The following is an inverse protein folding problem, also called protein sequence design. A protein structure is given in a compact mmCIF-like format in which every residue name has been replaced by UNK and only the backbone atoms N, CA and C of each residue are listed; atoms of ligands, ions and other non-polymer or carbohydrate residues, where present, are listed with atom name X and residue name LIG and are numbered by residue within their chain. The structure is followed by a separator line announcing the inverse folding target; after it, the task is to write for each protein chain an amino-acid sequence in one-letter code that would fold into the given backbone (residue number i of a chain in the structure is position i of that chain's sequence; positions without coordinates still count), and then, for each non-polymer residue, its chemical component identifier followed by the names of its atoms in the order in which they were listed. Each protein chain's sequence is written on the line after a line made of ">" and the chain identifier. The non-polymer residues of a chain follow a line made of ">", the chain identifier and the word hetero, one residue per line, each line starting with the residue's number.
data_IF_046030505642
#
_entry.id   IF_046030505642
#
_cell.length_a   1.000
_cell.length_b   1.000
_cell.length_c   1.000
_cell.angle_alpha   90.00
_cell.angle_beta   90.00
_cell.angle_gamma   90.00
#
_symmetry.space_group_name_H-M   'P 1'
#
loop_
_entity.id
_entity.type
_entity.pdbx_description
1 polymer ?
#
# COMPACT_ATOMS: atom_id res chain seq x y z
N UNK A 1 -26.02 9.19 -0.48
CA UNK A 1 -25.26 8.59 -1.25
C UNK A 1 -25.54 9.02 -2.57
N UNK A 2 -24.62 10.27 -3.40
CA UNK A 2 -25.04 10.19 -4.96
C UNK A 2 -24.46 9.07 -6.26
N UNK A 3 -25.95 8.68 -6.98
CA UNK A 3 -25.76 7.80 -7.71
C UNK A 3 -24.69 7.38 -8.81
N UNK A 4 -23.62 6.96 -8.96
CA UNK A 4 -22.37 6.24 -9.82
C UNK A 4 -23.01 6.52 -10.76
N UNK A 5 -22.74 7.29 -11.99
CA UNK A 5 -22.70 7.01 -13.50
C UNK A 5 -22.73 5.66 -13.75
N UNK A 6 -23.03 5.09 -15.03
CA UNK A 6 -23.31 3.85 -15.36
C UNK A 6 -21.80 3.67 -16.34
N UNK A 7 -21.41 2.61 -16.22
CA UNK A 7 -19.98 2.45 -17.67
C UNK A 7 -20.80 3.02 -18.42
N UNK A 8 -19.14 3.08 -19.57
CA UNK A 8 -19.82 3.57 -20.75
C UNK A 8 -19.56 1.92 -21.87
N UNK A 9 -20.36 1.84 -22.67
CA UNK A 9 -20.14 0.73 -23.85
C UNK A 9 -18.73 0.32 -24.43
N UNK A 10 -16.97 1.31 -23.84
CA UNK A 10 -16.19 1.00 -24.25
C UNK A 10 -15.13 -0.01 -23.28
N UNK A 11 -15.92 0.05 -21.82
CA UNK A 11 -15.10 -0.83 -20.98
C UNK A 11 -15.70 -2.26 -21.55
N UNK A 12 -16.94 -2.36 -22.34
CA UNK A 12 -17.11 -3.56 -22.55
C UNK A 12 -16.93 -4.22 -23.89
N UNK A 13 -16.72 -3.41 -24.21
CA UNK A 13 -15.43 -4.07 -25.91
C UNK A 13 -14.08 -4.49 -25.41
N UNK A 14 -13.53 -3.91 -24.24
CA UNK A 14 -11.97 -4.95 -24.14
C UNK A 14 -12.21 -6.13 -23.44
N UNK A 15 -13.38 -6.64 -22.91
CA UNK A 15 -13.52 -7.78 -21.93
C UNK A 15 -13.47 -9.04 -23.10
N UNK A 16 -13.67 -8.61 -24.51
CA UNK A 16 -14.90 -9.68 -25.60
C UNK A 16 -13.20 -10.48 -26.24
N UNK A 17 -11.94 -10.07 -26.16
CA UNK A 17 -10.76 -10.62 -27.05
C UNK A 17 -9.74 -11.43 -26.22
N UNK A 18 -10.17 -11.96 -25.42
CA UNK A 18 -9.74 -13.70 -25.02
C UNK A 18 -10.74 -14.58 -24.23
N UNK A 19 -11.81 -15.54 -24.85
CA UNK A 19 -11.99 -16.67 -24.46
C UNK A 19 -13.30 -17.21 -25.47
N UNK A 20 -12.79 -18.39 -25.80
CA UNK A 20 -13.90 -19.69 -26.80
C UNK A 20 -14.84 -19.69 -25.30
N UNK A 21 -16.26 -19.87 -25.77
CA UNK A 21 -17.58 -19.83 -25.19
C UNK A 21 -17.62 -21.37 -24.09
N UNK A 22 -16.53 -20.73 -22.61
CA UNK A 22 -16.80 -21.59 -21.54
C UNK A 22 -18.03 -21.06 -20.39
N UNK A 23 -19.06 -21.94 -20.00
CA UNK A 23 -20.51 -21.20 -19.19
C UNK A 23 -19.94 -19.89 -18.66
N UNK A 24 -20.99 -19.00 -18.73
CA UNK A 24 -20.29 -17.36 -17.58
C UNK A 24 -20.14 -18.14 -16.29
N UNK A 25 -19.06 -17.03 -15.69
CA UNK A 25 -18.55 -17.51 -14.69
C UNK A 25 -19.49 -17.02 -13.39
N UNK A 26 -20.07 -17.79 -12.38
CA UNK A 26 -20.96 -17.37 -11.56
C UNK A 26 -20.53 -15.89 -10.61
N UNK A 27 -21.47 -14.75 -10.14
CA UNK A 27 -20.83 -13.77 -9.37
C UNK A 27 -20.38 -14.21 -8.56
N UNK A 28 -19.07 -13.62 -8.19
CA UNK A 28 -18.28 -13.50 -7.09
C UNK A 28 -18.47 -12.53 -5.94
N UNK A 29 -18.57 -13.07 -4.93
CA UNK A 29 -19.20 -11.91 -3.96
C UNK A 29 -18.54 -12.29 -2.56
N UNK A 30 -18.49 -11.32 -1.44
CA UNK A 30 -17.35 -10.80 -0.26
C UNK A 30 -18.83 -10.00 0.34
N UNK A 31 -18.59 -11.19 1.79
CA UNK A 31 -18.80 -10.31 3.09
C UNK A 31 -17.93 -8.94 3.60
N UNK A 32 -18.25 -7.47 3.61
CA UNK A 32 -17.66 -6.59 3.76
C UNK A 32 -17.80 -5.78 4.83
N UNK A 33 -16.68 -5.43 5.69
CA UNK A 33 -17.12 -4.24 6.27
C UNK A 33 -16.59 -3.30 5.86
N UNK A 34 -17.11 -1.82 5.52
CA UNK A 34 -17.18 -0.79 4.54
C UNK A 34 -15.83 0.17 5.06
N UNK A 35 -15.25 0.89 4.21
CA UNK A 35 -13.90 1.64 4.56
C UNK A 35 -14.05 2.52 5.86
N UNK A 36 -13.72 2.66 6.54
CA UNK A 36 -13.81 3.38 8.12
C UNK A 36 -13.00 4.46 7.44
N UNK A 37 -13.75 5.99 8.16
CA UNK A 37 -13.57 7.15 8.30
C UNK A 37 -12.44 7.58 8.37
N UNK A 38 -11.14 6.67 8.76
CA UNK A 38 -9.83 6.95 8.85
C UNK A 38 -9.04 7.20 7.72
N UNK A 39 -9.74 6.17 6.72
CA UNK A 39 -9.10 6.36 5.22
C UNK A 39 -10.28 6.97 4.41
N UNK A 40 -11.21 7.68 4.79
CA UNK A 40 -12.41 8.45 4.07
C UNK A 40 -11.95 9.72 3.67
N UNK A 41 -12.46 10.20 2.58
CA UNK A 41 -11.92 11.06 1.32
C UNK A 41 -11.82 12.32 2.08
N UNK A 42 -11.71 12.79 3.29
CA UNK A 42 -10.91 13.85 3.81
C UNK A 42 -9.40 13.51 4.36
N UNK A 43 -8.93 12.31 4.98
CA UNK A 43 -8.04 11.63 5.46
C UNK A 43 -6.90 11.50 4.00
N UNK A 44 -7.47 10.74 2.99
CA UNK A 44 -7.10 10.71 1.78
C UNK A 44 -6.42 12.22 0.74
N UNK A 45 -7.43 12.90 0.59
CA UNK A 45 -7.36 14.00 0.45
C UNK A 45 -5.99 15.32 1.11
N UNK A 46 -6.14 15.12 2.65
CA UNK A 46 -5.36 15.87 3.35
C UNK A 46 -3.50 15.41 3.07
N UNK A 47 -3.79 13.53 2.95
CA UNK A 47 -2.63 12.64 3.07
C UNK A 47 -1.98 13.58 1.13
N UNK A 48 -2.75 13.08 0.32
CA UNK A 48 -2.29 13.52 -0.89
C UNK A 48 -1.36 15.12 -0.97
N UNK A 49 -2.33 16.41 -0.52
CA UNK A 49 -1.92 17.63 -0.29
C UNK A 49 -0.87 17.45 0.51
N UNK A 50 -0.59 16.84 1.29
CA UNK A 50 0.68 16.90 2.16
C UNK A 50 2.06 16.26 1.53
N UNK A 51 1.65 14.80 0.57
CA UNK A 51 3.05 14.39 0.22
C UNK A 51 2.92 15.52 -1.05
N UNK A 52 2.08 16.26 -1.77
CA UNK A 52 2.21 16.89 -2.58
C UNK A 52 2.88 18.41 -2.12
N UNK A 53 2.68 18.30 -1.16
CA UNK A 53 3.72 19.86 -0.37
C UNK A 53 4.51 19.57 -0.07
N UNK A 54 5.45 18.35 0.22
CA UNK A 54 6.75 17.83 1.02
C UNK A 54 7.62 17.59 -0.63
N UNK A 55 6.64 17.53 -1.86
CA UNK A 55 7.57 17.44 -3.36
C UNK A 55 7.47 18.84 -3.77
N UNK A 56 6.55 19.48 -4.07
CA UNK A 56 6.79 21.17 -4.28
C UNK A 56 7.24 22.18 -3.66
N UNK A 57 7.51 22.30 -2.27
CA UNK A 57 7.60 23.11 -1.58
C UNK A 57 8.76 23.09 -0.77
N UNK A 58 9.66 21.54 -1.65
CA UNK A 58 11.03 21.62 -1.16
C UNK A 58 12.36 22.75 -0.87
N UNK A 59 11.56 24.05 -0.87
CA UNK A 59 12.82 25.25 -0.89
C UNK A 59 12.24 25.83 0.26
N UNK A 60 11.34 25.11 1.09
CA UNK A 60 10.76 25.95 1.91
C UNK A 60 10.82 25.10 3.21
N UNK A 61 12.26 25.26 4.27
CA UNK A 61 12.81 23.93 5.17
C UNK A 61 11.43 23.82 5.86
N UNK A 62 10.82 24.90 6.34
CA UNK A 62 10.18 25.11 7.99
C UNK A 62 8.59 24.04 7.16
N UNK A 63 8.02 24.49 6.05
CA UNK A 63 7.04 23.68 5.64
C UNK A 63 7.22 22.16 5.20
N UNK A 64 8.20 22.42 4.59
CA UNK A 64 8.92 21.13 4.86
C UNK A 64 9.01 20.02 5.66
N UNK A 65 9.78 20.16 6.54
CA UNK A 65 9.80 19.55 7.74
C UNK A 65 8.20 18.77 8.15
N UNK A 66 7.25 20.23 8.50
CA UNK A 66 6.45 19.89 9.43
C UNK A 66 5.17 19.16 8.42
N UNK A 67 5.41 19.03 7.36
CA UNK A 67 4.56 18.21 6.18
C UNK A 67 5.00 17.01 6.31
N UNK A 68 6.10 17.00 5.67
CA UNK A 68 7.09 15.48 6.13
C UNK A 68 6.85 14.90 7.14
N UNK A 69 6.96 15.08 8.10
CA UNK A 69 6.70 14.86 9.73
C UNK A 69 5.08 14.31 9.87
N UNK A 70 4.07 15.31 9.13
CA UNK A 70 2.52 15.12 9.42
C UNK A 70 2.55 13.77 7.91
N UNK A 71 3.06 14.05 7.04
CA UNK A 71 3.26 12.51 6.14
C UNK A 71 3.38 11.58 6.37
N UNK A 72 4.44 11.32 7.04
CA UNK A 72 5.55 9.99 7.81
C UNK A 72 3.66 9.26 8.58
N UNK A 73 3.42 9.78 9.48
CA UNK A 73 2.42 9.47 10.31
C UNK A 73 1.14 8.53 9.80
N UNK A 74 0.66 9.01 8.47
CA UNK A 74 -0.63 8.38 7.72
C UNK A 74 0.13 6.69 7.67
N UNK A 75 1.13 6.47 6.85
CA UNK A 75 1.52 5.77 6.18
C UNK A 75 1.84 4.85 7.56
N UNK A 76 2.31 4.91 8.73
CA UNK A 76 2.61 4.48 10.00
C UNK A 76 1.70 4.27 10.64
N UNK A 77 0.61 4.70 11.07
CA UNK A 77 -0.37 3.82 11.27
C UNK A 77 -1.32 2.94 10.18
N UNK A 78 -1.50 3.54 9.13
CA UNK A 78 -1.86 2.04 8.32
C UNK A 78 -0.87 0.89 8.49
N UNK A 79 -0.04 1.17 8.73
CA UNK A 79 1.07 0.27 8.83
C UNK A 79 0.87 -1.10 9.98
N UNK A 80 0.92 -0.30 10.86
CA UNK A 80 0.05 -0.71 11.87
C UNK A 80 -1.23 -1.54 12.17
N UNK A 81 -1.96 -0.37 11.88
CA UNK A 81 -3.72 -1.03 11.58
C UNK A 81 -3.78 -2.42 10.49
N UNK A 82 -2.65 -2.39 9.23
CA UNK A 82 -2.44 -3.53 8.26
C UNK A 82 -1.65 -4.98 9.06
N UNK A 83 -0.99 -4.44 9.59
CA UNK A 83 -0.25 -5.84 11.34
C UNK A 83 -1.78 -6.74 11.82
N UNK A 84 -2.56 -5.53 12.76
CA UNK A 84 -3.60 -5.78 13.32
C UNK A 84 -4.81 -6.35 12.35
N UNK A 85 -5.22 -5.97 11.09
CA UNK A 85 -6.05 -6.49 10.30
C UNK A 85 -5.33 -7.90 9.56
N UNK A 86 -4.46 -8.25 9.45
CA UNK A 86 -3.93 -9.39 8.75
C UNK A 86 -3.90 -10.21 10.42
N UNK A 87 -3.52 -9.86 11.65
CA UNK A 87 -3.30 -10.68 12.66
C UNK A 87 -5.01 -10.93 13.20
N UNK A 88 -5.88 -10.26 13.04
CA UNK A 88 -7.41 -10.48 13.68
C UNK A 88 -8.14 -10.84 12.29
N UNK A 89 -7.35 -11.94 11.20
CA UNK A 89 -8.17 -12.19 9.84
C UNK A 89 -9.90 -12.92 10.36
N UNK A 90 -10.82 -12.81 9.07
CA UNK A 90 -11.85 -13.08 9.28
C UNK A 90 -12.03 -13.94 7.93
N UNK A 91 -12.34 -15.66 8.01
CA UNK A 91 -11.89 -16.49 6.96
C UNK A 91 -13.49 -15.95 5.95
N UNK A 92 -14.38 -15.68 6.38
CA UNK A 92 -16.08 -15.40 5.65
C UNK A 92 -16.06 -13.86 5.23
N UNK A 93 -15.55 -13.07 6.18
CA UNK A 93 -15.53 -11.71 6.10
C UNK A 93 -14.23 -10.51 5.66
N UNK A 94 -14.21 -9.14 4.82
CA UNK A 94 -13.07 -8.77 4.66
C UNK A 94 -13.12 -7.40 5.05
N UNK A 95 -12.39 -6.84 5.80
CA UNK A 95 -12.11 -5.11 6.41
C UNK A 95 -11.53 -4.49 5.13
N UNK A 96 -12.66 -3.55 4.41
CA UNK A 96 -12.06 -3.16 3.44
C UNK A 96 -11.10 -1.41 3.48
N UNK A 97 -10.92 -1.65 4.88
CA UNK A 97 -9.26 -0.62 5.58
C UNK A 97 -8.40 -1.43 4.83
N UNK A 98 -8.35 -2.53 4.30
CA UNK A 98 -7.26 -3.64 3.77
C UNK A 98 -6.72 -2.23 2.47
N UNK A 99 -7.69 -2.02 1.66
CA UNK A 99 -7.61 -1.27 0.39
C UNK A 99 -6.87 0.48 0.67
N UNK A 100 -7.60 0.60 2.08
CA UNK A 100 -7.00 2.00 2.43
C UNK A 100 -5.83 1.77 2.83
N UNK A 101 -5.08 1.00 3.42
CA UNK A 101 -3.60 0.52 4.18
C UNK A 101 -2.96 0.74 3.33
N UNK A 102 -3.51 -0.35 2.24
CA UNK A 102 -2.41 -0.28 0.99
C UNK A 102 -2.17 1.10 0.31
N UNK A 103 -3.28 1.46 0.13
CA UNK A 103 -2.92 3.06 -0.45
C UNK A 103 -1.46 3.98 -0.19
N UNK A 104 -2.24 4.16 1.66
CA UNK A 104 -1.24 4.90 2.13
C UNK A 104 0.57 4.48 2.38
N UNK A 105 0.28 3.14 2.80
CA UNK A 105 1.49 2.20 2.75
C UNK A 105 2.46 2.18 1.31
N UNK A 106 1.49 2.38 0.36
CA UNK A 106 2.60 1.80 -1.06
C UNK A 106 3.08 3.57 -1.53
N UNK A 107 1.87 4.41 -1.10
CA UNK A 107 2.73 5.77 -1.55
C UNK A 107 3.70 6.34 -0.40
N UNK A 108 3.67 5.94 1.03
CA UNK A 108 4.58 6.33 1.76
C UNK A 108 6.02 5.67 1.80
N UNK A 109 5.92 3.96 1.13
CA UNK A 109 7.16 3.62 0.60
C UNK A 109 8.28 4.54 -0.17
N UNK A 110 7.65 4.90 -1.57
CA UNK A 110 7.53 5.01 -2.65
C UNK A 110 8.11 6.57 -2.58
N UNK A 111 6.98 7.72 -1.72
CA UNK A 111 7.39 8.86 -1.62
C UNK A 111 8.76 9.11 -0.53
N UNK A 112 8.68 8.48 0.56
CA UNK A 112 9.26 8.99 1.87
C UNK A 112 10.90 9.19 1.26
N UNK A 113 11.29 7.62 0.98
CA UNK A 113 12.52 7.90 0.61
C UNK A 113 13.71 8.81 -0.39
N UNK A 114 12.75 8.71 -1.27
CA UNK A 114 12.68 9.65 -2.34
C UNK A 114 13.04 11.32 -1.77
N UNK A 115 12.19 11.93 -1.15
CA UNK A 115 12.02 13.46 -0.97
C UNK A 115 13.00 12.97 0.62
N UNK A 116 13.21 12.10 1.12
CA UNK A 116 14.57 12.43 2.54
C UNK A 116 15.58 12.35 1.35
N UNK A 117 16.06 11.58 0.36
CA UNK A 117 17.02 11.44 -0.01
C UNK A 117 17.78 12.92 -0.66
N UNK A 118 16.61 13.54 -1.25
CA UNK A 118 16.95 15.29 -1.63
C UNK A 118 17.06 16.27 -0.49
N UNK A 119 16.86 15.24 0.47
CA UNK A 119 17.35 16.44 1.44
C UNK A 119 18.42 15.99 2.44
N UNK A 120 19.16 17.36 2.69
CA UNK A 120 21.15 16.98 3.39
C UNK A 120 20.27 16.96 5.10
N UNK A 121 19.03 17.61 5.37
CA UNK A 121 18.71 17.76 6.52
C UNK A 121 18.24 16.49 7.31
N UNK A 122 17.75 15.19 6.77
CA UNK A 122 17.15 14.28 7.22
C UNK A 122 18.45 13.34 7.17
N UNK A 123 19.04 13.39 6.24
CA UNK A 123 20.41 12.35 6.14
C UNK A 123 21.37 12.52 7.23
N UNK A 124 21.15 13.23 8.24
CA UNK A 124 22.21 13.72 9.09
C UNK A 124 21.78 12.36 10.31
N UNK A 125 22.96 12.18 11.02
CA UNK A 125 22.59 11.10 12.26
C UNK A 125 21.28 10.88 13.27
N UNK A 126 20.54 11.66 13.29
CA UNK A 126 19.21 11.51 14.01
C UNK A 126 17.69 10.92 13.51
N UNK A 127 17.88 11.57 11.99
CA UNK A 127 16.99 11.64 11.41
C UNK A 127 17.02 10.18 10.50
N UNK A 128 17.72 9.83 10.22
CA UNK A 128 18.45 8.45 9.57
C UNK A 128 17.68 7.34 10.37
N UNK A 129 17.69 7.38 11.51
CA UNK A 129 17.99 6.24 12.28
C UNK A 129 15.86 5.67 13.00
N UNK A 130 15.40 7.32 12.75
CA UNK A 130 13.84 7.14 12.61
C UNK A 130 13.16 6.86 11.63
N UNK A 131 13.76 7.25 10.34
CA UNK A 131 13.16 6.97 8.96
C UNK A 131 14.04 5.10 9.05
N UNK A 132 15.20 4.73 8.90
CA UNK A 132 14.55 3.36 9.06
C UNK A 132 13.76 2.14 10.11
N UNK A 133 13.46 2.98 11.29
CA UNK A 133 12.60 2.24 12.15
C UNK A 133 10.97 2.47 11.02
N UNK A 134 10.80 3.52 10.83
CA UNK A 134 10.07 3.78 9.84
C UNK A 134 9.49 2.96 8.70
N UNK A 135 10.41 2.75 7.73
CA UNK A 135 10.70 1.96 6.81
C UNK A 135 10.49 0.68 7.16
N UNK A 136 10.96 0.08 8.42
CA UNK A 136 10.62 -1.50 8.82
C UNK A 136 9.26 -1.61 9.03
N UNK A 137 8.78 -0.50 9.42
CA UNK A 137 7.56 -0.59 10.00
C UNK A 137 6.35 -0.66 9.12
N UNK A 138 6.91 0.05 7.86
CA UNK A 138 6.13 0.10 6.34
C UNK A 138 5.90 -0.79 5.81
N UNK A 139 6.87 -1.90 5.71
CA UNK A 139 7.79 -3.02 4.98
C UNK A 139 6.93 -4.05 5.90
N UNK A 140 6.92 -4.21 6.93
CA UNK A 140 6.13 -5.17 7.86
C UNK A 140 4.60 -5.22 7.29
N UNK A 141 4.13 -3.65 7.48
CA UNK A 141 2.52 -3.65 7.27
C UNK A 141 2.48 -3.96 5.89
N UNK A 142 2.87 -3.78 4.66
CA UNK A 142 2.39 -4.16 3.61
C UNK A 142 3.09 -5.50 3.38
N UNK A 143 3.85 -6.24 3.89
CA UNK A 143 3.89 -7.96 3.95
C UNK A 143 2.77 -8.34 5.09
N UNK A 144 2.07 -7.58 5.97
CA UNK A 144 0.99 -8.03 6.25
C UNK A 144 -0.27 -8.03 5.23
N UNK A 145 -0.49 -6.82 4.90
CA UNK A 145 -1.53 -6.34 3.80
C UNK A 145 -1.20 -7.42 2.41
N UNK A 146 -0.38 -8.61 2.19
CA UNK A 146 0.19 -8.75 0.78
C UNK A 146 -0.02 -10.39 1.59
N UNK A 147 0.05 -10.58 3.22
CA UNK A 147 -1.07 -11.99 3.31
C UNK A 147 -2.41 -11.95 3.48
N UNK A 148 -2.73 -10.66 3.98
CA UNK A 148 -4.29 -10.14 4.04
C UNK A 148 -5.07 -10.19 2.41
N UNK A 149 -4.24 -10.07 1.59
CA UNK A 149 -4.87 -9.94 0.07
C UNK A 149 -4.86 -11.14 -0.41
N UNK A 150 -3.53 -12.20 -0.54
CA UNK A 150 -3.39 -13.18 -0.68
C UNK A 150 -4.54 -14.43 0.27
N UNK A 151 -5.08 -14.48 1.14
CA UNK A 151 -5.87 -14.90 1.71
C UNK A 151 -7.11 -14.93 1.90
N UNK A 152 -7.34 -13.61 1.07
CA UNK A 152 -8.75 -13.00 0.66
C UNK A 152 -9.36 -13.79 0.00
N UNK A 153 -10.72 -14.56 -0.32
CA UNK A 153 -10.89 -15.30 -1.33
C UNK A 153 -12.71 -14.82 -1.46
N UNK A 154 -13.21 -14.81 -2.38
CA UNK A 154 -14.34 -14.49 -3.28
C UNK A 154 -15.75 -15.30 -3.53
N UNK A 155 -16.78 -15.84 -2.80
CA UNK A 155 -17.38 -16.69 -3.23
C UNK A 155 -18.86 -16.61 -3.97
N UNK A 156 -19.00 -17.69 -5.10
CA UNK A 156 -19.86 -17.59 -5.81
C UNK A 156 -20.90 -17.38 -5.34
N UNK A 157 -21.90 -16.55 -5.83
CA UNK A 157 -23.28 -15.89 -5.31
C UNK A 157 -24.14 -16.90 -5.66
N UNK A 158 -25.08 -17.91 -4.77
CA UNK A 158 -25.75 -18.82 -5.41
C UNK A 158 -27.46 -18.40 -4.67
N UNK A 159 -28.71 -17.84 -5.82
CA UNK A 159 -29.80 -17.80 -5.32
C UNK A 159 -30.10 -18.95 -3.98
N UNK A 160 -31.46 -18.60 -3.52
CA UNK A 160 -32.19 -19.17 -2.46
C UNK A 160 -32.31 -21.23 -2.96
N UNK A 161 -32.41 -20.82 -4.32
CA UNK A 161 -32.50 -22.30 -4.97
C UNK A 161 -31.57 -23.04 -5.23
N UNK A 162 -30.28 -22.26 -5.12
CA UNK A 162 -28.81 -22.92 -5.00
C UNK A 162 -28.09 -22.74 -6.28
N UNK A 163 -28.77 -22.06 -7.75
CA UNK A 163 -28.55 -22.10 -8.63
C UNK A 163 -27.58 -20.64 -8.97
N UNK A 164 -26.37 -20.35 -9.49
CA UNK A 164 -25.44 -19.63 -9.63
C UNK A 164 -26.00 -18.20 -10.26
N UNK A 165 -25.44 -17.08 -9.61
CA UNK A 165 -25.96 -15.88 -10.28
C UNK A 165 -24.72 -15.00 -10.66
N UNK A 166 -25.37 -15.01 -12.50
CA UNK A 166 -24.20 -14.40 -13.44
C UNK A 166 -23.96 -12.86 -13.27
N UNK A 167 -25.27 -11.97 -13.03
CA UNK A 167 -25.00 -10.65 -13.65
C UNK A 167 -25.43 -9.68 -12.45
N UNK A 168 -24.77 -8.63 -12.70
CA UNK A 168 -24.87 -6.96 -11.71
C UNK A 168 -25.90 -6.73 -11.40
N UNK A 169 -26.94 -6.54 -12.75
CA UNK A 169 -27.89 -6.08 -12.64
C UNK A 169 -29.11 -7.32 -12.72
N UNK A 170 -28.82 -8.40 -11.79
CA UNK A 170 -29.36 -8.93 -10.68
C UNK A 170 -29.41 -9.09 -9.49
N UNK A 171 -28.09 -8.21 -9.28
CA UNK A 171 -27.97 -7.72 -7.71
C UNK A 171 -28.82 -7.04 -7.29
N UNK A 172 -29.28 -7.52 -6.38
CA UNK A 172 -30.47 -6.43 -5.63
C UNK A 172 -29.87 -5.53 -4.72
N UNK A 173 -29.73 -4.25 -4.98
CA UNK A 173 -28.78 -3.48 -4.47
C UNK A 173 -29.52 -3.03 -2.55
N UNK A 174 -30.59 -3.99 -1.92
CA UNK A 174 -31.46 -4.18 -0.84
C UNK A 174 -31.54 -4.85 0.12
N UNK A 175 -31.81 -6.50 -0.72
CA UNK A 175 -31.70 -7.08 -0.13
C UNK A 175 -30.43 -8.22 0.55
N UNK A 176 -30.52 -8.69 1.70
CA UNK A 176 -29.53 -9.51 2.21
C UNK A 176 -30.10 -11.08 2.06
N UNK A 177 -30.94 -11.13 0.73
CA UNK A 177 -31.57 -12.31 0.51
C UNK A 177 -31.31 -12.26 -0.98
N UNK A 178 -30.30 -13.12 -1.41
CA UNK A 178 -30.14 -13.80 -2.52
C UNK A 178 -28.70 -14.82 -3.13
N UNK A 179 -27.51 -14.44 -2.42
CA UNK A 179 -26.09 -15.33 -2.01
C UNK A 179 -26.69 -16.09 -0.70
N UNK A 180 -26.26 -17.34 -0.92
CA UNK A 180 -26.36 -18.15 0.52
C UNK A 180 -25.24 -18.05 1.41
N UNK A 181 -24.76 -17.04 2.20
CA UNK A 181 -23.90 -16.08 2.66
C UNK A 181 -24.58 -14.91 3.96
N UNK A 182 -24.52 -15.19 4.65
CA UNK A 182 -24.72 -14.34 5.91
C UNK A 182 -23.98 -13.26 6.42
N UNK A 183 -24.01 -12.42 6.21
CA UNK A 183 -23.78 -10.95 6.24
C UNK A 183 -24.00 -9.95 7.22
N UNK A 184 -24.36 -10.58 8.47
CA UNK A 184 -25.05 -9.98 9.37
C UNK A 184 -24.65 -9.04 11.00
N UNK A 185 -24.72 -8.39 11.13
CA UNK A 185 -24.05 -7.69 12.78
C UNK A 185 -23.85 -8.61 13.64
N UNK A 186 -22.76 -9.26 13.88
CA UNK A 186 -22.15 -10.24 15.03
C UNK A 186 -22.11 -11.33 14.81
N UNK A 187 -21.98 -11.24 12.89
CA UNK A 187 -21.90 -12.56 12.03
C UNK A 187 -21.57 -12.60 10.67
N UNK A 188 -20.50 -12.44 10.30
CA UNK A 188 -19.01 -12.94 11.46
C UNK A 188 -18.33 -11.92 11.65
N UNK A 189 -17.94 -12.39 13.03
CA UNK A 189 -17.85 -11.73 13.96
C UNK A 189 -16.04 -10.82 14.04
N UNK A 190 -16.25 -9.53 14.06
CA UNK A 190 -14.73 -9.00 13.89
C UNK A 190 -14.24 -8.34 15.15
N UNK A 191 -13.09 -8.40 15.70
CA UNK A 191 -12.85 -7.75 17.19
C UNK A 191 -12.49 -6.44 16.68
N UNK A 192 -12.15 -5.71 15.37
CA UNK A 192 -12.27 -4.52 15.59
C UNK A 192 -13.59 -3.94 15.22
N UNK A 193 -14.81 -4.46 14.61
CA UNK A 193 -15.58 -3.94 14.38
C UNK A 193 -17.28 -4.79 15.42
N UNK A 194 -17.45 -3.19 16.49
CA UNK A 194 -17.99 -3.41 16.96
C UNK A 194 -18.92 -2.06 17.22
N UNK A 195 -20.13 -2.49 17.75
CA UNK A 195 -21.08 -1.15 17.89
C UNK A 195 -21.86 -0.92 16.96
N UNK A 196 -21.77 0.89 16.37
CA UNK A 196 -21.43 1.33 15.47
C UNK A 196 -20.54 1.06 13.84
N UNK A 197 -19.46 0.11 14.11
CA UNK A 197 -19.13 0.00 12.90
C UNK A 197 -19.07 -1.54 12.76
N UNK A 198 -19.68 -2.12 13.35
CA UNK A 198 -19.97 -3.19 12.79
C UNK A 198 -21.25 -4.01 11.66
N UNK A 199 -21.31 -2.82 10.77
CA UNK A 199 -22.72 -3.00 9.60
C UNK A 199 -21.49 -3.58 8.53
N UNK A 200 -21.40 -5.13 8.69
CA UNK A 200 -21.21 -5.51 7.05
C UNK A 200 -22.32 -5.40 6.05
N UNK A 201 -21.99 -5.37 5.00
CA UNK A 201 -22.72 -5.75 3.18
C UNK A 201 -21.98 -6.73 2.94
N UNK A 202 -22.89 -7.16 1.78
CA UNK A 202 -22.60 -8.36 1.17
C UNK A 202 -22.31 -7.74 -0.24
N UNK A 203 -20.78 -7.26 -0.92
CA UNK A 203 -20.59 -6.47 -2.08
C UNK A 203 -19.77 -7.78 -3.04
N UNK A 204 -19.91 -7.16 -4.40
CA UNK A 204 -19.66 -7.38 -5.41
C UNK A 204 -17.80 -7.64 -5.33
N UNK A 205 -17.26 -8.76 -5.60
CA UNK A 205 -15.51 -8.74 -5.90
C UNK A 205 -15.17 -7.20 -6.35
N UNK A 206 -13.96 -6.68 -6.05
CA UNK A 206 -13.46 -5.59 -6.61
C UNK A 206 -13.16 -5.74 -8.46
N UNK A 207 -13.41 -5.35 -8.98
CA UNK A 207 -12.99 -5.71 -11.01
C UNK A 207 -11.66 -4.60 -11.28
N UNK A 208 -11.66 -2.96 -10.32
CA UNK A 208 -10.63 -2.44 -10.87
C UNK A 208 -9.16 -3.18 -10.22
N UNK A 209 -9.16 -3.16 -8.87
CA UNK A 209 -8.21 -3.82 -8.37
C UNK A 209 -8.48 -5.31 -7.32
N UNK A 210 -8.41 -6.54 -8.09
CA UNK A 210 -8.75 -7.45 -7.68
C UNK A 210 -7.65 -8.05 -6.66
N UNK A 211 -8.13 -8.47 -5.69
CA UNK A 211 -7.54 -9.14 -4.37
C UNK A 211 -5.69 -9.89 -4.94
N UNK A 212 -6.29 -10.47 -6.32
CA UNK A 212 -4.75 -10.95 -6.45
C UNK A 212 -3.75 -10.01 -6.92
N UNK A 213 -4.68 -8.97 -7.58
CA UNK A 213 -3.63 -7.11 -8.26
C UNK A 213 -3.47 -7.16 -7.09
N UNK A 214 -3.89 -6.65 -6.34
CA UNK A 214 -3.56 -6.02 -4.58
C UNK A 214 -2.83 -6.82 -4.06
N UNK A 215 -2.27 -8.21 -3.84
CA UNK A 215 -1.41 -9.11 -3.60
C UNK A 215 -0.30 -8.56 -4.02
N UNK A 216 -0.09 -8.56 -5.55
CA UNK A 216 1.13 -8.21 -6.39
C UNK A 216 1.39 -6.64 -5.78
N UNK A 217 0.67 -5.70 -5.75
CA UNK A 217 0.73 -4.23 -5.74
C UNK A 217 1.96 -4.04 -4.31
N UNK A 218 0.86 -5.02 -3.69
CA UNK A 218 1.41 -4.91 -1.81
C UNK A 218 3.54 -5.78 -1.82
N UNK A 219 3.19 -6.90 -2.45
CA UNK A 219 4.59 -6.95 -2.79
C UNK A 219 5.32 -6.48 -3.84
N UNK A 220 4.88 -6.12 -4.59
CA UNK A 220 5.95 -4.70 -5.05
C UNK A 220 6.26 -3.68 -4.91
N UNK A 221 5.40 -3.14 -3.84
CA UNK A 221 5.84 -2.30 -3.42
C UNK A 221 6.83 -2.00 -1.90
N UNK A 222 6.69 -3.18 -1.44
CA UNK A 222 8.04 -3.88 -0.56
C UNK A 222 9.38 -3.50 -1.21
N UNK A 223 9.89 -4.12 -2.52
CA UNK A 223 10.81 -4.00 -3.14
C UNK A 223 11.78 -2.90 -3.14
N UNK A 224 10.72 -1.64 -3.38
CA UNK A 224 11.70 0.13 -2.78
C UNK A 224 12.15 0.04 -1.13
N UNK A 225 11.37 0.12 -0.57
CA UNK A 225 11.18 -0.33 1.38
C UNK A 225 12.77 -0.62 1.25
N UNK A 226 13.05 -2.55 0.90
CA UNK A 226 13.96 -2.82 1.41
C UNK A 226 14.72 -2.42 1.16
N UNK A 227 14.87 -1.96 -0.55
CA UNK A 227 16.37 -1.31 -1.19
C UNK A 227 17.25 -0.06 -0.28
N UNK A 228 15.70 0.25 0.33
CA UNK A 228 16.28 1.70 0.86
C UNK A 228 16.69 1.37 2.27
N UNK A 229 15.99 0.14 3.14
CA UNK A 229 16.79 -0.15 4.15
C UNK A 229 17.86 -0.48 3.78
N UNK A 230 18.60 -1.34 3.07
CA UNK A 230 20.06 -1.75 2.66
C UNK A 230 20.91 -0.62 2.39
N UNK A 231 20.23 0.49 1.81
CA UNK A 231 21.38 1.21 1.69
C UNK A 231 21.74 2.28 3.13
N UNK A 232 20.53 2.35 3.71
CA UNK A 232 20.31 3.51 4.78
C UNK A 232 21.23 2.13 5.93
N UNK A 233 21.46 0.96 5.84
CA UNK A 233 21.76 -0.22 6.71
C UNK A 233 23.36 0.07 6.85
N UNK A 234 23.72 0.13 5.13
CA UNK A 234 25.15 0.11 4.91
C UNK A 234 25.90 1.93 5.56
N UNK A 235 25.06 2.35 5.10
CA UNK A 235 25.37 3.77 5.47
C UNK A 235 26.01 3.72 7.05
N UNK A 236 24.73 3.71 7.88
CA UNK A 236 25.03 3.32 8.95
C UNK A 236 26.24 2.55 9.80
N UNK A 237 26.42 1.50 9.39
CA UNK A 237 27.17 0.29 9.41
C UNK A 237 28.88 1.29 9.07
N UNK A 238 29.02 1.73 8.09
CA UNK A 238 30.26 2.70 7.70
C UNK A 238 30.55 3.72 8.66
N UNK A 239 29.64 4.57 8.74
CA UNK A 239 30.13 5.14 9.84
C UNK A 239 30.42 5.08 11.12
N UNK A 240 29.59 4.04 11.63
CA UNK A 240 29.65 3.03 13.14
C UNK A 240 31.60 2.81 13.10
N UNK A 241 31.91 1.97 11.94
CA UNK A 241 33.38 1.59 11.77
C UNK A 241 34.11 2.58 12.08
N UNK A 242 33.86 3.36 11.14
CA UNK A 242 34.83 4.75 10.77
C UNK A 242 34.60 5.56 11.90
N UNK A 243 34.18 5.63 12.92
CA UNK A 243 34.04 5.86 14.39
C UNK A 243 35.14 5.17 15.37
N UNK A 244 34.91 3.56 14.95
CA UNK A 244 35.55 3.02 16.09
C UNK A 244 37.07 2.70 15.46
N UNK A 245 37.46 2.31 13.68
CA UNK A 245 38.54 2.24 13.73
C UNK A 245 39.08 2.90 12.75
N UNK A 246 38.57 4.39 12.59
CA UNK A 246 39.22 5.08 11.52
C UNK A 246 38.69 5.00 10.46
N UNK A 247 39.19 6.17 9.43
CA UNK A 247 38.65 5.78 7.62
C UNK A 247 39.72 4.63 7.34
N UNK A 248 38.59 3.61 6.81
CA UNK A 248 38.43 2.45 6.65
C UNK A 248 39.83 2.58 4.85
N UNK A 249 40.63 1.61 4.80
CA UNK A 249 41.12 1.61 3.48
C UNK A 249 39.86 1.02 3.07
N UNK A 250 39.94 1.49 1.80
CA UNK A 250 38.47 1.09 0.51
C UNK A 250 38.87 -0.42 0.09
N UNK A 251 40.11 -0.99 0.00
CA UNK A 251 40.05 -2.14 -0.35
C UNK A 251 40.66 -3.68 0.53
N UNK A 252 40.36 -2.93 1.85
CA UNK A 252 40.79 -3.55 2.68
C UNK A 252 39.24 -4.68 3.30
N UNK A 253 39.22 -6.01 3.33
CA UNK A 253 37.98 -6.56 3.73
C UNK A 253 37.82 -6.49 5.29
N UNK A 254 36.28 -6.13 5.01
CA UNK A 254 35.58 -5.76 6.21
C UNK A 254 35.62 -7.62 6.84
N UNK A 255 36.26 -7.62 8.20
CA UNK A 255 36.42 -8.69 9.18
C UNK A 255 34.75 -8.59 9.45
N UNK A 256 34.69 -10.12 9.87
CA UNK A 256 33.38 -10.83 10.01
C UNK A 256 32.16 -10.47 8.82
N UNK A 257 32.52 -10.20 7.76
CA UNK A 257 31.43 -9.76 6.53
C UNK A 257 32.31 -11.10 5.21
N UNK A 258 31.74 -11.61 4.89
CA UNK A 258 31.82 -12.93 3.62
C UNK A 258 32.89 -12.52 2.28
N UNK A 259 33.74 -11.78 2.78
CA UNK A 259 34.84 -10.82 1.92
C UNK A 259 34.17 -9.52 1.16
N UNK A 260 33.47 -8.74 2.06
CA UNK A 260 33.06 -7.73 1.44
C UNK A 260 34.25 -6.33 1.72
N UNK A 261 34.60 -5.58 1.21
CA UNK A 261 35.16 -4.21 1.12
C UNK A 261 34.26 -3.12 0.96
N UNK A 262 34.76 -1.86 1.26
CA UNK A 262 34.51 -0.80 1.17
C UNK A 262 34.42 0.06 0.13
N UNK A 263 34.92 -0.57 -1.00
CA UNK A 263 34.58 -0.53 -2.46
C UNK A 263 33.39 -1.22 -3.28
N UNK A 264 33.54 -2.08 -2.57
CA UNK A 264 32.14 -3.08 -3.14
C UNK A 264 30.74 -2.74 -2.76
N UNK A 265 30.81 -2.38 -1.36
CA UNK A 265 29.75 -2.27 -0.81
C UNK A 265 29.49 -0.24 -1.54
N UNK A 266 30.17 0.37 -1.64
CA UNK A 266 30.18 2.09 -2.73
C UNK A 266 29.31 1.69 -3.52
N UNK A 267 29.90 0.33 -4.90
CA UNK A 267 29.22 -0.03 -6.22
C UNK A 267 27.76 -0.24 -5.60
N UNK A 268 27.30 -1.01 -4.75
CA UNK A 268 26.17 -1.74 -4.54
C UNK A 268 25.32 -0.96 -4.21
N UNK A 269 26.05 -0.23 -3.13
CA UNK A 269 24.86 1.02 -3.08
C UNK A 269 24.61 2.29 -4.49
N UNK A 270 25.62 2.25 -5.06
CA UNK A 270 25.07 2.93 -6.28
C UNK A 270 24.33 2.63 -7.01
N UNK A 271 24.32 1.30 -7.53
CA UNK A 271 23.50 0.40 -8.38
C UNK A 271 21.86 0.23 -7.60
N UNK A 272 21.95 0.13 -6.43
CA UNK A 272 20.61 0.32 -5.49
C UNK A 272 19.90 1.35 -5.47
N UNK A 273 20.92 2.87 -6.02
CA UNK A 273 20.19 4.12 -5.48
C UNK A 273 19.55 4.12 -7.13
N UNK A 274 20.79 3.70 -8.02
CA UNK A 274 20.38 4.29 -9.67
C UNK A 274 18.49 3.70 -9.94
N UNK A 275 18.70 2.17 -9.47
CA UNK A 275 16.93 1.41 -9.32
C UNK A 275 15.80 1.94 -8.54
N UNK A 276 16.58 2.91 -7.60
CA UNK A 276 15.06 3.56 -6.35
C UNK A 276 15.22 4.60 -7.35
N UNK A 277 16.12 5.63 -8.01
CA UNK A 277 15.86 6.53 -9.14
C UNK A 277 15.08 6.45 -9.74
N UNK A 278 15.01 5.31 -10.78
CA UNK A 278 14.16 4.79 -11.65
C UNK A 278 12.49 4.89 -11.22
N UNK A 279 12.61 4.10 -10.23
CA UNK A 279 11.01 3.75 -9.85
C UNK A 279 10.45 5.29 -8.97
N UNK A 280 11.48 5.83 -8.43
CA UNK A 280 10.51 7.53 -7.68
C UNK A 280 10.68 8.09 -8.40
N UNK A 281 11.69 8.65 -9.24
CA UNK A 281 11.57 10.01 -10.44
C UNK A 281 10.20 9.86 -10.79
N UNK A 282 9.87 8.52 -11.39
CA UNK A 282 8.42 9.26 -12.38
C UNK A 282 7.00 9.43 -11.41
N UNK A 283 7.35 8.15 -10.15
CA UNK A 283 6.31 9.20 -9.29
C UNK A 283 6.48 10.97 -8.96
N UNK A 284 7.89 10.77 -8.18
CA UNK A 284 7.44 12.21 -7.85
C UNK A 284 7.88 13.71 -8.77
N UNK A 285 7.77 12.87 -10.71
CA UNK A 285 7.44 14.06 -11.21
C UNK A 285 6.28 13.87 -11.94
N UNK A 286 5.57 12.80 -12.04
CA UNK A 286 3.95 12.44 -12.54
C UNK A 286 3.04 13.46 -11.41
N UNK A 287 3.89 13.97 -10.02
CA UNK A 287 2.57 14.78 -9.06
C UNK A 287 2.53 16.49 -9.34
N UNK A 288 3.82 16.96 -9.72
CA UNK A 288 3.49 18.20 -11.02
C UNK A 288 3.02 18.18 -12.57
N UNK A 289 2.93 17.43 -13.06
CA UNK A 289 2.14 17.35 -14.59
C UNK A 289 0.34 16.89 -14.43
N UNK A 290 0.09 16.67 -12.89
CA UNK A 290 -1.57 16.54 -13.10
C UNK A 290 -1.90 18.00 -12.56
N UNK A 291 -1.05 18.93 -12.40
CA UNK A 291 -1.34 20.42 -11.60
C UNK A 291 -1.30 21.00 -12.65
N UNK A 292 -0.62 20.91 -14.04
CA UNK A 292 0.02 21.70 -14.90
C UNK A 292 -1.28 21.75 -15.94
N UNK A 293 -2.46 21.27 -16.04
CA UNK A 293 -3.35 20.94 -16.96
C UNK A 293 -4.63 21.91 -16.68
N UNK A 294 -4.33 23.30 -16.14
CA UNK A 294 -5.43 24.72 -15.92
C UNK A 294 -4.53 25.36 -16.22
N UNK A 295 -3.98 25.85 -16.85
CA UNK A 295 -3.83 27.37 -17.71
C UNK A 295 -4.12 27.52 -18.66
#
# INVERSE_FOLDING_TARGET
>A
MPVLPPPSSLDILVGRTVANASDPEPLQVVCSWPLSGQYGGGSRILYYVLVAACVLARKTEWLRNACLAAALIFPATAAIHAIVLASLHTDDAIDMDIYGALQMCSIGILTAPATVRLSRTYFNNPGRNVLFVWTVLVVAGLLALTVEFFRTEAKDCRDSTGRPVYHLDNFPGDTKQNCSLVCEEGNPFSPMRTGSADNINLVPKPYYLTFGAATLVAAASCVPGILSMVSIWNKIAKLNWSKQFGTPDVDEVIEGTNGATPRGMKTVNDVIRRLLSVVEIPVVCAIPSLFAEED
#
